data_IF_512339927552
#
_entry.id   IF_512339927552
#
_cell.length_a   1.000
_cell.length_b   1.000
_cell.length_c   1.000
_cell.angle_alpha   90.00
_cell.angle_beta   90.00
_cell.angle_gamma   90.00
#
_symmetry.space_group_name_H-M   'P 1'
#
loop_
_entity.id
_entity.type
_entity.pdbx_description
1 polymer ?
#
# COMPACT_ATOMS: atom_id res chain seq x y z
N UNK A 1 -23.54 -41.22 28.67
CA UNK A 1 -21.98 -40.30 28.52
C UNK A 1 -21.92 -40.07 26.48
N UNK A 2 -22.27 -39.62 25.78
CA UNK A 2 -21.91 -38.34 25.17
C UNK A 2 -20.86 -39.07 23.78
N UNK A 3 -20.62 -38.98 23.21
CA UNK A 3 -21.06 -37.93 22.28
C UNK A 3 -22.24 -37.60 20.75
N UNK A 4 -22.42 -36.63 20.70
CA UNK A 4 -22.83 -36.15 19.71
C UNK A 4 -21.72 -35.83 18.55
N UNK A 5 -21.91 -35.81 17.11
CA UNK A 5 -21.29 -35.59 15.98
C UNK A 5 -21.46 -34.11 16.38
N UNK A 6 -20.56 -32.99 16.64
CA UNK A 6 -20.55 -31.40 16.62
C UNK A 6 -21.20 -31.08 15.15
N UNK A 7 -22.21 -30.73 14.81
CA UNK A 7 -22.70 -29.59 13.94
C UNK A 7 -21.96 -28.37 13.95
N UNK A 8 -21.22 -29.11 12.83
CA UNK A 8 -20.40 -27.54 12.50
C UNK A 8 -21.32 -27.11 11.19
N UNK A 9 -22.09 -26.10 11.93
CA UNK A 9 -22.37 -25.26 11.26
C UNK A 9 -21.58 -24.48 10.52
N UNK A 10 -21.74 -24.76 9.12
CA UNK A 10 -21.24 -23.24 8.59
C UNK A 10 -21.47 -22.08 8.71
N UNK A 11 -20.73 -21.00 9.47
CA UNK A 11 -21.32 -20.02 9.70
C UNK A 11 -21.02 -19.12 8.61
N UNK A 12 -21.85 -19.04 8.02
CA UNK A 12 -21.87 -17.88 6.63
C UNK A 12 -20.68 -17.31 6.72
N UNK A 13 -19.55 -17.78 6.00
CA UNK A 13 -18.18 -17.20 5.76
C UNK A 13 -18.24 -15.89 5.18
N UNK A 14 -18.38 -14.87 6.75
CA UNK A 14 -17.93 -13.40 6.39
C UNK A 14 -16.81 -13.46 5.28
N UNK A 15 -17.11 -13.30 4.46
CA UNK A 15 -15.97 -12.78 3.07
C UNK A 15 -15.09 -11.48 3.97
N UNK A 16 -13.78 -11.49 4.02
CA UNK A 16 -13.41 -10.66 4.62
C UNK A 16 -12.89 -9.85 3.46
N UNK A 17 -12.59 -8.16 3.39
CA UNK A 17 -12.38 -7.62 2.10
C UNK A 17 -10.97 -7.41 2.53
N UNK A 18 -9.83 -7.28 1.51
CA UNK A 18 -8.81 -6.95 2.04
C UNK A 18 -8.20 -5.68 0.63
N UNK A 19 -7.91 -4.41 1.50
CA UNK A 19 -7.82 -3.60 1.19
C UNK A 19 -6.22 -3.13 0.20
N UNK A 20 -5.88 -3.37 -0.31
CA UNK A 20 -4.41 -2.62 -0.76
C UNK A 20 -3.84 -1.11 -0.39
N UNK A 21 -3.14 -0.51 0.06
CA UNK A 21 -2.72 1.10 -0.03
C UNK A 21 -1.06 0.47 -0.43
N UNK A 22 -1.44 0.76 -1.41
CA UNK A 22 0.66 0.92 -2.28
C UNK A 22 0.30 2.76 -2.87
N UNK A 23 1.35 2.47 -2.88
CA UNK A 23 1.90 4.33 -3.53
C UNK A 23 3.68 4.86 -3.27
N UNK A 24 3.73 5.69 -3.95
CA UNK A 24 4.77 6.74 -3.72
C UNK A 24 5.60 7.00 -2.65
N UNK A 25 6.98 6.60 -2.14
CA UNK A 25 7.11 7.33 -1.24
C UNK A 25 7.06 8.74 -0.46
N UNK A 26 6.65 8.70 1.06
CA UNK A 26 6.12 9.75 1.33
C UNK A 26 4.97 10.77 0.88
N UNK A 27 3.91 9.55 -0.14
CA UNK A 27 2.56 9.43 -0.14
C UNK A 27 1.44 9.88 0.47
N UNK A 28 1.83 9.05 1.91
CA UNK A 28 0.93 9.98 3.14
C UNK A 28 0.14 8.33 2.90
N UNK A 29 0.33 7.09 3.23
CA UNK A 29 0.14 5.80 3.23
C UNK A 29 -0.61 5.57 4.81
N UNK A 30 0.62 5.66 5.40
CA UNK A 30 0.34 5.47 7.26
C UNK A 30 -0.94 6.31 7.37
N UNK A 31 -1.12 7.35 6.54
CA UNK A 31 -2.26 8.83 7.47
C UNK A 31 -3.48 7.94 6.89
N UNK A 32 -3.48 7.52 5.37
CA UNK A 32 -4.61 7.51 5.06
C UNK A 32 -5.18 6.12 5.97
N UNK A 33 -4.53 5.09 5.56
CA UNK A 33 -4.60 4.09 6.33
C UNK A 33 -5.39 3.92 7.88
N UNK A 34 -4.91 5.09 8.59
CA UNK A 34 -5.54 5.60 10.01
C UNK A 34 -6.65 6.35 9.75
N UNK A 35 -6.48 7.09 8.67
CA UNK A 35 -7.93 7.73 8.13
C UNK A 35 -9.18 6.69 7.93
N UNK A 36 -8.59 5.67 7.38
CA UNK A 36 -9.71 4.59 6.20
C UNK A 36 -10.21 3.64 8.26
N UNK A 37 -9.10 3.43 8.51
CA UNK A 37 -9.51 2.21 9.77
C UNK A 37 -10.79 3.33 11.19
N UNK A 38 -10.27 4.84 11.14
CA UNK A 38 -10.93 5.29 11.72
C UNK A 38 -12.23 5.55 11.35
N UNK A 39 -13.00 5.39 10.31
CA UNK A 39 -14.19 5.52 9.44
C UNK A 39 -14.61 4.42 9.19
N UNK A 40 -14.02 3.12 9.06
CA UNK A 40 -14.55 2.06 9.24
C UNK A 40 -14.88 1.19 10.85
N UNK A 41 -14.10 1.93 11.77
CA UNK A 41 -14.67 1.51 13.09
C UNK A 41 -15.57 2.33 13.27
N UNK A 42 -15.76 3.21 13.22
CA UNK A 42 -16.99 4.34 13.43
C UNK A 42 -18.24 3.84 12.47
N UNK A 43 -18.26 3.21 11.56
CA UNK A 43 -18.72 2.34 10.56
C UNK A 43 -19.33 0.92 11.10
N UNK A 44 -19.09 0.71 12.35
CA UNK A 44 -19.41 -0.32 13.48
C UNK A 44 -18.28 -1.57 12.51
N UNK A 45 -17.01 -1.63 11.99
CA UNK A 45 -16.25 -2.69 11.28
C UNK A 45 -15.41 -2.64 12.28
N UNK A 46 -14.76 -4.13 12.00
CA UNK A 46 -12.94 -3.78 13.03
C UNK A 46 -12.22 -4.22 11.64
N UNK A 47 -11.83 -3.23 11.28
CA UNK A 47 -10.46 -3.15 10.30
C UNK A 47 -9.07 -3.52 10.74
N UNK A 48 -8.47 -4.24 10.41
CA UNK A 48 -7.30 -4.72 10.97
C UNK A 48 -6.10 -4.23 10.15
N UNK A 49 -5.28 -3.68 10.50
CA UNK A 49 -4.12 -2.91 10.01
C UNK A 49 -2.68 -3.58 9.43
N UNK A 50 -2.15 -3.97 8.76
CA UNK A 50 -1.03 -4.89 8.50
C UNK A 50 0.36 -3.95 7.21
N UNK A 51 1.08 -3.32 8.18
CA UNK A 51 2.35 -2.61 7.51
C UNK A 51 3.48 -3.70 6.46
N UNK A 52 3.63 -2.87 5.56
CA UNK A 52 4.83 -3.99 5.13
C UNK A 52 6.33 -3.27 5.56
N UNK A 53 6.38 -2.23 5.92
CA UNK A 53 7.35 -1.62 6.57
C UNK A 53 7.65 -2.52 7.76
N UNK A 54 6.61 -3.21 8.78
CA UNK A 54 6.97 -4.43 9.69
C UNK A 54 7.64 -5.41 9.27
N UNK A 55 7.62 -5.86 8.46
CA UNK A 55 8.48 -6.87 7.68
C UNK A 55 9.89 -7.44 7.16
N UNK A 56 9.95 -5.91 6.41
CA UNK A 56 11.13 -5.98 6.00
C UNK A 56 12.36 -6.61 6.86
N UNK A 57 13.28 -7.30 5.55
CA UNK A 57 14.50 -7.86 6.53
C UNK A 57 15.32 -6.74 6.17
N UNK A 58 16.69 -6.82 7.22
CA UNK A 58 17.51 -5.99 7.32
C UNK A 58 18.40 -6.00 5.84
N UNK A 59 18.57 -4.69 5.79
CA UNK A 59 19.16 -4.39 4.77
C UNK A 59 20.43 -5.41 3.94
N UNK A 60 21.25 -6.30 4.48
CA UNK A 60 22.11 -7.03 4.57
C UNK A 60 21.56 -8.64 4.74
N UNK A 61 20.58 -9.09 5.20
CA UNK A 61 20.10 -10.06 5.12
C UNK A 61 19.77 -11.03 3.94
N UNK A 62 20.21 -12.23 3.46
CA UNK A 62 20.87 -13.07 2.53
C UNK A 62 19.53 -13.62 1.98
N UNK A 63 17.87 -12.99 2.51
CA UNK A 63 16.55 -13.36 1.97
C UNK A 63 16.25 -12.91 1.11
N UNK A 64 17.26 -11.26 0.85
CA UNK A 64 16.26 -10.46 -0.08
C UNK A 64 17.06 -10.94 -1.71
N UNK A 65 15.63 -10.85 -2.69
CA UNK A 65 15.82 -10.39 -3.88
C UNK A 65 16.47 -9.70 -4.22
N UNK A 66 17.95 -9.54 -4.78
CA UNK A 66 18.53 -8.49 -5.28
C UNK A 66 18.40 -8.09 -6.46
N UNK A 67 17.86 -6.86 -7.03
CA UNK A 67 17.83 -6.21 -8.07
C UNK A 67 19.74 -6.78 -9.43
N UNK A 68 19.51 -6.97 -10.14
CA UNK A 68 20.69 -7.95 -10.53
C UNK A 68 21.93 -6.82 -11.70
N UNK A 69 20.99 -5.75 -11.85
CA UNK A 69 21.92 -4.45 -12.56
C UNK A 69 22.22 -3.20 -11.14
N UNK A 70 21.38 -3.39 -10.01
CA UNK A 70 21.81 -2.44 -9.05
C UNK A 70 22.19 -2.85 -7.99
N UNK A 71 21.89 -3.77 -7.55
CA UNK A 71 22.61 -4.65 -6.42
C UNK A 71 21.41 -4.46 -4.91
N UNK A 72 20.60 -3.77 -5.30
CA UNK A 72 19.61 -2.89 -4.09
C UNK A 72 18.50 -4.13 -4.26
N UNK A 73 17.63 -4.63 -2.71
CA UNK A 73 17.19 -5.62 -2.55
C UNK A 73 15.50 -4.99 -3.06
N UNK A 74 14.96 -6.57 -3.56
CA UNK A 74 13.51 -5.96 -4.02
C UNK A 74 12.47 -5.96 -2.78
N UNK A 75 11.87 -4.77 -3.14
CA UNK A 75 10.81 -4.75 -1.67
C UNK A 75 9.30 -4.81 -2.22
N UNK A 76 9.61 -5.46 -3.34
CA UNK A 76 7.91 -5.50 -3.68
C UNK A 76 7.51 -6.77 -3.71
N UNK A 77 6.11 -7.15 -3.02
CA UNK A 77 5.57 -8.42 -2.85
C UNK A 77 4.49 -8.60 -4.33
N UNK A 78 4.99 -9.14 -5.02
CA UNK A 78 3.80 -9.07 -6.57
C UNK A 78 2.48 -10.11 -6.08
N UNK A 79 2.62 -11.22 -4.72
CA UNK A 79 1.71 -12.38 -4.49
C UNK A 79 0.99 -11.84 -3.46
N UNK A 80 1.12 -10.56 -2.64
CA UNK A 80 0.10 -10.22 -2.07
C UNK A 80 -0.78 -9.62 -2.82
N UNK A 81 -0.89 -9.28 -3.73
CA UNK A 81 -1.49 -8.30 -4.54
C UNK A 81 -2.45 -8.48 -5.33
N UNK A 82 -2.44 -10.15 -5.70
CA UNK A 82 -3.62 -11.27 -5.91
C UNK A 82 -4.77 -11.54 -4.95
N UNK A 83 -4.23 -10.87 -3.46
CA UNK A 83 -4.99 -11.92 -2.49
C UNK A 83 -6.21 -10.41 -2.30
N UNK A 84 -5.83 -8.93 -3.05
CA UNK A 84 -6.69 -7.97 -2.68
C UNK A 84 -7.77 -7.43 -3.17
N UNK A 85 -9.15 -7.23 -2.80
CA UNK A 85 -10.10 -7.01 -3.13
C UNK A 85 -10.04 -5.46 -3.69
N UNK A 86 -9.84 -5.23 -3.47
CA UNK A 86 -9.38 -3.18 -3.68
C UNK A 86 -7.95 -2.71 -3.69
N UNK A 87 -7.34 -2.12 -4.93
CA UNK A 87 -6.06 -1.68 -4.87
C UNK A 87 -6.40 -0.21 -5.04
N UNK A 88 -5.91 0.33 -3.88
CA UNK A 88 -5.28 2.04 -4.41
C UNK A 88 -3.72 2.35 -4.44
N UNK A 89 -3.62 3.33 -5.61
CA UNK A 89 -2.31 3.80 -5.65
C UNK A 89 -1.90 4.86 -5.39
N UNK A 90 -1.47 5.42 -4.25
CA UNK A 90 -0.96 6.84 -4.21
C UNK A 90 0.06 7.38 -5.09
N UNK A 91 0.08 8.54 -5.92
CA UNK A 91 0.76 8.91 -6.84
C UNK A 91 0.89 10.48 -6.38
N UNK A 92 2.24 10.91 -6.68
CA UNK A 92 2.98 11.98 -6.54
C UNK A 92 4.01 12.49 -7.52
N UNK A 93 3.73 13.40 -7.83
CA UNK A 93 5.44 14.09 -8.65
C UNK A 93 6.66 14.19 -8.23
N UNK A 94 7.78 14.22 -9.15
CA UNK A 94 8.90 14.38 -8.96
C UNK A 94 9.42 15.13 -7.42
N UNK A 95 8.96 16.11 -7.88
CA UNK A 95 9.02 17.57 -6.69
C UNK A 95 8.58 17.23 -5.38
N UNK A 96 7.56 17.21 -5.41
CA UNK A 96 6.75 16.78 -3.98
C UNK A 96 7.16 15.76 -3.44
N UNK A 97 7.15 14.30 -3.95
CA UNK A 97 8.26 13.72 -3.83
C UNK A 97 9.53 13.61 -2.86
N UNK A 98 10.26 14.17 -4.01
CA UNK A 98 11.86 14.22 -2.71
C UNK A 98 11.74 15.49 -2.22
N UNK A 99 11.08 16.24 -2.21
CA UNK A 99 10.87 17.33 -0.95
C UNK A 99 9.91 16.63 0.42
N UNK A 100 9.23 15.97 0.05
CA UNK A 100 8.86 15.14 1.30
C UNK A 100 9.87 14.06 1.86
N UNK A 101 10.85 13.52 1.65
CA UNK A 101 11.59 12.16 1.45
C UNK A 101 12.48 12.96 1.93
N UNK A 102 13.00 14.59 1.20
CA UNK A 102 14.41 14.62 1.89
C UNK A 102 14.11 15.54 3.57
N UNK A 103 12.77 15.36 4.04
CA UNK A 103 12.44 15.84 5.63
C UNK A 103 12.07 14.71 6.04
N UNK A 104 12.36 13.21 6.20
CA UNK A 104 12.46 12.32 6.36
C UNK A 104 13.73 11.43 6.96
N UNK A 105 13.95 11.01 7.98
CA UNK A 105 14.91 9.94 8.61
C UNK A 105 14.61 8.38 8.49
N UNK A 106 15.57 8.21 7.52
CA UNK A 106 15.81 6.89 6.90
C UNK A 106 16.82 6.06 7.86
N UNK A 107 16.78 4.99 8.42
CA UNK A 107 17.35 3.98 8.25
C UNK A 107 18.14 2.78 7.50
N UNK A 108 19.04 2.79 6.96
CA UNK A 108 20.51 3.57 6.37
C UNK A 108 19.62 5.07 5.63
N UNK A 109 20.22 5.75 6.57
CA UNK A 109 19.79 7.44 5.79
C UNK A 109 20.10 6.95 4.03
N UNK A 110 19.43 7.77 3.12
CA UNK A 110 19.46 7.96 1.74
C UNK A 110 21.33 8.63 1.18
N UNK A 111 21.93 8.25 0.56
CA UNK A 111 23.10 7.90 0.29
C UNK A 111 22.79 9.34 -0.81
N UNK A 112 23.93 10.14 -1.25
CA UNK A 112 24.25 11.01 -2.06
C UNK A 112 23.26 10.25 -3.70
N UNK A 113 22.68 10.90 -4.12
CA UNK A 113 22.03 10.54 -5.57
C UNK A 113 21.14 9.31 -5.54
N UNK A 114 20.82 9.38 -4.55
CA UNK A 114 19.81 7.52 -4.38
C UNK A 114 18.37 8.48 -4.63
N UNK A 115 17.67 9.08 -4.58
CA UNK A 115 16.98 9.58 -5.04
C UNK A 115 16.52 9.31 -6.51
N UNK A 116 17.57 10.03 -7.47
CA UNK A 116 17.45 10.50 -8.98
C UNK A 116 18.17 8.84 -9.66
N UNK A 117 18.94 8.27 -9.15
CA UNK A 117 19.37 6.91 -9.53
C UNK A 117 18.39 5.65 -9.29
N UNK A 118 17.67 5.83 -7.82
CA UNK A 118 16.89 4.42 -7.99
C UNK A 118 15.69 4.86 -7.44
N UNK A 119 15.22 5.59 -6.25
CA UNK A 119 13.84 5.91 -6.07
C UNK A 119 12.94 6.08 -6.78
N UNK A 120 12.84 7.18 -7.72
CA UNK A 120 12.53 7.27 -8.98
C UNK A 120 12.46 6.91 -9.99
N UNK A 121 12.98 6.23 -10.62
CA UNK A 121 13.32 5.49 -11.49
C UNK A 121 12.89 4.13 -11.37
N UNK A 122 12.23 3.69 -10.09
CA UNK A 122 12.06 2.30 -9.86
C UNK A 122 10.50 2.85 -9.36
N UNK A 123 10.01 3.57 -8.80
CA UNK A 123 8.66 4.11 -9.16
C UNK A 123 8.02 4.67 -9.80
N UNK A 124 8.68 4.94 -10.87
CA UNK A 124 7.99 5.64 -12.49
C UNK A 124 7.68 4.37 -13.25
N UNK A 125 8.83 3.24 -12.79
CA UNK A 125 8.85 1.63 -13.54
C UNK A 125 7.71 1.12 -12.78
N UNK A 126 7.12 1.43 -11.13
CA UNK A 126 6.34 0.72 -11.28
C UNK A 126 4.53 1.17 -11.23
N UNK A 127 4.31 2.19 -11.67
CA UNK A 127 3.24 3.32 -12.21
C UNK A 127 3.16 2.47 -13.50
N UNK A 128 4.27 2.58 -14.27
CA UNK A 128 4.36 2.70 -15.67
C UNK A 128 3.86 1.24 -15.97
N UNK A 129 4.02 0.26 -15.10
CA UNK A 129 3.43 -1.34 -15.31
C UNK A 129 2.38 -1.48 -14.77
N UNK A 130 1.18 -0.98 -13.72
CA UNK A 130 0.60 -1.48 -12.58
C UNK A 130 -0.36 -0.99 -13.49
N UNK A 131 -0.31 0.65 -14.47
CA UNK A 131 -1.42 1.02 -15.10
C UNK A 131 -1.75 0.07 -16.27
N UNK A 132 -0.64 -0.87 -16.84
CA UNK A 132 -1.02 -1.92 -17.86
C UNK A 132 -1.49 -3.18 -17.64
N UNK A 133 -1.17 -3.13 -16.14
CA UNK A 133 -1.71 -4.67 -15.82
C UNK A 133 -2.72 -4.74 -15.10
N UNK A 134 -2.87 -3.99 -14.65
CA UNK A 134 -4.56 -4.51 -13.70
C UNK A 134 -5.25 -2.83 -13.76
N UNK A 135 -6.50 -2.87 -14.19
CA UNK A 135 -7.54 -2.07 -14.45
C UNK A 135 -8.21 -1.58 -13.06
N UNK A 136 -8.00 -2.31 -12.24
CA UNK A 136 -8.89 -1.90 -10.83
C UNK A 136 -8.03 -1.73 -9.66
N UNK A 137 -6.65 -0.87 -10.03
CA UNK A 137 -6.21 0.45 -9.46
C UNK A 137 -6.99 1.32 -9.58
N UNK A 138 -7.18 1.82 -8.24
CA UNK A 138 -7.34 3.21 -8.28
C UNK A 138 -6.59 3.88 -8.26
N UNK A 139 -5.94 4.86 -8.77
CA UNK A 139 -4.90 5.82 -8.91
C UNK A 139 -5.22 7.13 -8.09
N UNK A 140 -4.99 7.66 -6.97
CA UNK A 140 -5.07 9.00 -6.67
C UNK A 140 -3.96 9.75 -6.25
N UNK A 141 -4.01 10.92 -7.22
CA UNK A 141 -2.81 12.36 -6.88
C UNK A 141 -3.08 12.33 -5.16
N UNK A 142 -1.24 12.17 -4.00
CA UNK A 142 -1.63 12.50 -2.76
C UNK A 142 -0.72 13.98 -2.51
N UNK A 143 -0.66 14.85 -3.97
CA UNK A 143 -0.01 15.97 -3.98
C UNK A 143 -0.30 16.86 -2.89
N UNK A 144 -1.58 16.58 -2.12
CA UNK A 144 -2.50 17.52 -1.01
C UNK A 144 -1.83 17.64 0.42
N UNK A 145 -1.25 18.19 0.96
CA UNK A 145 -0.84 18.43 2.40
C UNK A 145 -2.23 17.84 3.09
N UNK A 146 -3.34 18.19 2.99
CA UNK A 146 -4.11 17.82 3.75
C UNK A 146 -4.79 16.58 4.04
N UNK A 147 -4.83 15.39 4.76
CA UNK A 147 -5.07 14.11 4.92
C UNK A 147 -6.47 14.03 5.07
N UNK A 148 -7.38 14.77 5.17
CA UNK A 148 -9.15 14.82 5.01
C UNK A 148 -9.15 14.90 3.52
N UNK A 149 -8.55 15.83 3.04
CA UNK A 149 -8.72 15.76 1.62
C UNK A 149 -8.65 14.55 0.68
N UNK A 150 -7.19 13.91 1.22
CA UNK A 150 -6.51 12.67 0.60
C UNK A 150 -7.48 11.86 1.00
N UNK A 151 -8.11 11.64 2.26
CA UNK A 151 -9.00 10.46 2.68
C UNK A 151 -10.68 10.58 2.01
N UNK A 152 -11.21 12.03 1.57
CA UNK A 152 -12.29 12.50 0.84
C UNK A 152 -12.06 11.70 -0.52
N UNK A 153 -10.48 12.31 -1.02
CA UNK A 153 -10.44 11.49 -2.25
C UNK A 153 -10.77 10.31 -3.12
N UNK A 154 -9.62 9.20 -1.86
CA UNK A 154 -9.80 8.09 -1.45
C UNK A 154 -11.56 7.54 -1.65
N UNK A 155 -12.13 8.11 -0.99
CA UNK A 155 -13.37 7.43 -0.60
C UNK A 155 -14.16 7.37 -1.99
N UNK A 156 -14.31 8.42 -2.23
CA UNK A 156 -14.92 9.48 -3.59
C UNK A 156 -14.80 8.23 -5.05
N UNK A 157 -13.49 8.42 -4.94
CA UNK A 157 -12.60 7.40 -6.29
C UNK A 157 -13.06 6.10 -6.43
N UNK A 158 -13.16 5.29 -4.98
CA UNK A 158 -13.29 3.85 -4.24
C UNK A 158 -14.93 3.75 -4.56
N UNK A 159 -15.64 4.19 -3.91
CA UNK A 159 -17.04 4.15 -3.93
C UNK A 159 -17.35 4.49 -5.84
N UNK A 160 -17.22 5.04 -6.27
CA UNK A 160 -17.37 5.28 -7.88
C UNK A 160 -17.46 3.77 -8.39
N UNK A 161 -16.60 2.96 -8.02
CA UNK A 161 -16.25 2.06 -8.58
C UNK A 161 -17.00 0.50 -8.21
N UNK A 162 -17.98 0.65 -7.54
CA UNK A 162 -18.91 -0.37 -7.17
C UNK A 162 -20.53 -0.48 -7.83
N UNK A 163 -20.16 1.03 -9.15
CA UNK A 163 -21.90 1.17 -9.27
C UNK A 163 -22.01 1.32 -10.76
N UNK A 164 -20.63 0.85 -11.48
CA UNK A 164 -20.80 0.81 -12.98
C UNK A 164 -20.69 -0.76 -13.36
#
# INVERSE_FOLDING_TARGET
MMHQPCDYKASSLIKQTIIGIGGASCAGKTLLCKGLQSTFTACGFQPKVLSMDDYYWKINDPRHIRDPITGHPNLDCNALRQLMDLRIFLTLDYETMIARRKLRDYDPADPPGYFDQYVWPSYTKIVNNLSKIDENIVFVDASTISPSELLDQVIEKTVIHEGA
#
